data_IF_608145206073
#
_entry.id   IF_608145206073
#
_cell.length_a   1.000
_cell.length_b   1.000
_cell.length_c   1.000
_cell.angle_alpha   90.00
_cell.angle_beta   90.00
_cell.angle_gamma   90.00
#
_symmetry.space_group_name_H-M   'P 1'
#
loop_
_entity.id
_entity.type
_entity.pdbx_description
1 polymer ?
#
# COMPACT_ATOMS: atom_id res chain seq x y z
N UNK A 1 -4.14 4.05 13.76
CA UNK A 1 -3.15 5.32 13.09
C UNK A 1 -1.83 5.00 14.01
N UNK A 2 -0.87 5.57 13.46
CA UNK A 2 0.01 5.83 14.39
C UNK A 2 0.32 7.68 14.10
N UNK A 3 -0.77 8.35 14.23
CA UNK A 3 -0.51 9.76 14.15
C UNK A 3 0.89 10.21 14.97
N UNK A 4 0.65 10.07 16.16
CA UNK A 4 1.98 10.75 17.50
C UNK A 4 3.55 10.47 17.13
N UNK A 5 3.60 8.96 17.00
CA UNK A 5 4.56 8.67 16.44
C UNK A 5 5.14 8.61 15.33
N UNK A 6 4.28 9.01 14.22
CA UNK A 6 4.69 9.71 12.91
C UNK A 6 5.24 11.31 13.13
N UNK A 7 4.38 12.00 13.97
CA UNK A 7 5.33 13.59 14.08
C UNK A 7 6.00 13.10 14.93
N UNK A 8 6.18 12.58 15.99
CA UNK A 8 7.59 12.53 16.62
C UNK A 8 8.85 12.11 15.94
N UNK A 9 9.08 11.35 14.97
CA UNK A 9 9.85 10.99 14.62
C UNK A 9 10.13 11.68 13.11
N UNK A 10 9.25 12.48 13.07
CA UNK A 10 9.07 13.17 11.71
C UNK A 10 9.90 14.65 12.23
N UNK A 11 9.59 14.77 13.43
CA UNK A 11 10.65 16.03 13.88
C UNK A 11 11.84 15.81 14.74
N UNK A 12 11.91 14.77 15.29
CA UNK A 12 13.56 14.48 15.36
C UNK A 12 14.47 13.67 14.38
N UNK A 13 13.87 13.44 13.19
CA UNK A 13 14.89 12.97 12.00
C UNK A 13 14.99 11.33 12.32
N UNK A 14 14.23 10.66 13.21
CA UNK A 14 14.52 9.29 13.01
C UNK A 14 13.70 8.54 12.16
N UNK A 15 14.34 7.19 12.27
CA UNK A 15 13.51 6.25 10.48
C UNK A 15 12.17 5.91 10.85
N UNK A 16 11.18 6.19 10.19
CA UNK A 16 9.81 5.05 10.30
C UNK A 16 9.77 4.46 8.81
N UNK A 17 9.65 3.33 9.33
CA UNK A 17 9.58 2.31 7.92
C UNK A 17 8.49 1.63 7.45
N UNK A 18 7.50 1.86 8.32
CA UNK A 18 6.07 1.52 7.86
C UNK A 18 5.27 1.86 8.80
N UNK A 19 4.07 1.84 9.05
CA UNK A 19 2.44 2.24 10.38
C UNK A 19 2.48 0.73 9.79
N UNK A 20 2.04 0.75 11.16
CA UNK A 20 0.88 -0.86 11.00
C UNK A 20 0.28 -0.82 10.10
N UNK A 21 -0.98 -0.36 9.46
CA UNK A 21 -1.52 -0.83 8.23
C UNK A 21 -0.80 0.71 7.38
N UNK A 22 0.28 -0.76 6.62
CA UNK A 22 0.58 0.39 5.44
C UNK A 22 -0.39 0.86 4.31
N UNK A 23 -0.28 2.11 3.98
CA UNK A 23 -0.99 3.15 3.07
C UNK A 23 -0.96 4.56 3.21
N UNK A 24 -0.55 4.91 2.41
CA UNK A 24 -0.51 6.87 2.35
C UNK A 24 -0.99 7.41 3.37
N UNK A 25 -2.37 6.65 3.32
CA UNK A 25 -3.58 7.85 3.96
C UNK A 25 -3.60 7.57 5.38
N UNK A 26 -2.50 6.22 6.01
CA UNK A 26 -2.45 6.04 7.20
C UNK A 26 -1.81 6.87 8.77
N UNK A 27 -2.11 7.77 8.69
CA UNK A 27 -1.98 8.79 9.72
C UNK A 27 -1.18 9.62 9.38
N UNK A 28 -0.29 9.44 8.11
CA UNK A 28 0.87 10.22 7.49
C UNK A 28 -0.29 12.11 7.55
N UNK A 29 -1.37 12.14 6.32
CA UNK A 29 -2.09 13.40 6.44
C UNK A 29 -2.32 14.09 7.68
N UNK A 30 -3.12 13.11 8.81
CA UNK A 30 -3.03 14.52 9.97
C UNK A 30 -1.76 14.79 11.09
N UNK A 31 -0.47 13.51 10.90
CA UNK A 31 0.35 13.58 11.61
C UNK A 31 1.07 14.96 10.69
N UNK A 32 1.04 15.40 9.29
CA UNK A 32 1.54 16.20 8.70
C UNK A 32 1.19 17.62 8.61
N UNK A 33 0.01 17.22 8.71
CA UNK A 33 -1.06 18.52 8.62
C UNK A 33 -1.47 18.72 6.95
N UNK A 34 -1.79 17.51 6.25
CA UNK A 34 -1.69 17.75 4.84
C UNK A 34 -3.43 17.41 4.57
N UNK A 35 -3.96 18.32 3.95
CA UNK A 35 -5.52 18.21 3.62
C UNK A 35 -5.44 16.46 2.48
N UNK A 36 -6.32 15.56 2.98
CA UNK A 36 -6.50 14.42 1.90
C UNK A 36 -8.18 14.13 1.55
N UNK A 37 -8.61 14.85 0.65
CA UNK A 37 -9.69 14.79 0.29
C UNK A 37 -9.99 13.48 -1.07
N UNK A 38 -10.98 12.88 -0.99
CA UNK A 38 -11.19 11.41 -2.19
C UNK A 38 -10.32 11.15 -1.89
N UNK A 39 -10.34 9.49 -2.73
CA UNK A 39 -9.82 7.95 -3.10
C UNK A 39 -9.80 7.64 -3.97
N UNK A 40 -9.70 8.53 -5.42
CA UNK A 40 -9.16 8.28 -6.88
C UNK A 40 -7.72 8.08 -6.78
N UNK A 41 -7.05 7.50 -7.67
CA UNK A 41 -5.58 7.92 -8.23
C UNK A 41 -5.10 8.65 -8.00
N UNK A 42 -5.65 9.84 -8.46
CA UNK A 42 -5.15 11.01 -8.78
C UNK A 42 -4.77 11.50 -7.47
N UNK A 43 -6.30 11.43 -6.27
CA UNK A 43 -5.99 11.88 -5.06
C UNK A 43 -4.79 11.16 -3.75
N UNK A 44 -4.72 9.84 -4.32
CA UNK A 44 -3.83 8.60 -3.79
C UNK A 44 -2.21 9.76 -4.24
N UNK A 45 -2.24 10.30 -5.40
CA UNK A 45 -1.20 10.27 -6.16
C UNK A 45 -0.46 12.00 -5.28
N UNK A 46 -1.90 12.47 -5.18
CA UNK A 46 -1.40 13.86 -4.36
C UNK A 46 -1.33 13.92 -3.25
N UNK A 47 -1.95 12.72 -2.24
CA UNK A 47 -1.87 12.58 -0.72
C UNK A 47 0.00 11.97 -0.70
N UNK A 48 0.71 11.28 -1.59
CA UNK A 48 1.57 10.78 -1.66
C UNK A 48 2.87 11.71 -2.12
N UNK A 49 2.66 12.90 -2.85
CA UNK A 49 3.31 13.99 -3.31
C UNK A 49 3.49 15.41 -1.81
N UNK A 50 2.44 15.38 -1.43
CA UNK A 50 1.73 16.66 -0.34
C UNK A 50 2.90 15.74 0.90
N UNK A 51 2.91 14.41 0.98
CA UNK A 51 3.82 13.74 2.15
C UNK A 51 5.09 13.79 1.80
N UNK A 52 5.64 13.51 0.73
CA UNK A 52 6.78 13.57 0.27
C UNK A 52 6.88 15.07 0.43
N UNK A 53 6.34 16.35 0.27
CA UNK A 53 6.82 17.92 0.31
C UNK A 53 7.36 17.91 1.61
N UNK A 54 5.81 17.53 2.64
CA UNK A 54 6.37 17.99 4.41
C UNK A 54 7.11 17.39 4.64
N UNK A 55 7.61 15.98 4.79
CA UNK A 55 9.38 15.20 4.98
C UNK A 55 10.17 15.87 4.59
N UNK A 56 10.02 16.71 2.75
CA UNK A 56 11.31 17.39 2.69
C UNK A 56 11.91 18.90 2.86
N UNK A 57 10.52 19.56 3.50
CA UNK A 57 10.34 21.05 4.54
C UNK A 57 11.16 20.19 5.75
N UNK A 58 10.79 18.98 6.74
CA UNK A 58 11.69 18.71 7.80
C UNK A 58 12.75 17.97 7.64
N UNK A 59 13.37 17.75 5.97
CA UNK A 59 14.89 17.17 6.01
C UNK A 59 14.82 15.80 6.36
N UNK A 60 13.54 14.87 5.76
CA UNK A 60 13.61 13.56 6.02
C UNK A 60 13.24 12.96 5.46
N UNK A 61 13.60 13.33 4.13
CA UNK A 61 13.25 12.20 2.74
C UNK A 61 14.29 11.10 2.99
N UNK A 62 13.65 9.73 2.44
CA UNK A 62 14.46 8.65 2.47
C UNK A 62 14.78 7.65 4.08
N UNK A 63 13.79 8.22 4.78
CA UNK A 63 13.77 7.96 6.39
C UNK A 63 12.04 7.48 6.11
N UNK A 64 11.06 7.61 5.99
CA UNK A 64 9.89 7.17 5.93
C UNK A 64 9.32 6.27 4.33
N UNK A 65 8.53 5.55 4.83
CA UNK A 65 7.98 4.67 3.67
C UNK A 65 6.89 3.99 4.05
N UNK A 66 6.04 3.50 3.11
CA UNK A 66 4.84 2.86 3.21
C UNK A 66 4.37 2.07 2.00
N UNK A 67 3.40 1.20 2.23
CA UNK A 67 2.74 0.56 0.60
C UNK A 67 1.94 1.90 0.06
N UNK A 68 2.58 1.71 -1.58
CA UNK A 68 1.95 3.14 -2.38
C UNK A 68 0.36 3.01 -2.45
N UNK A 69 -0.10 1.62 -2.39
CA UNK A 69 -1.31 1.62 -2.38
C UNK A 69 -2.01 1.23 -0.83
N UNK A 70 -3.23 1.84 -0.32
CA UNK A 70 -3.82 0.87 0.88
C UNK A 70 -4.58 -0.91 0.90
N UNK A 71 -4.04 -1.28 1.25
CA UNK A 71 -4.55 -3.09 0.87
C UNK A 71 -5.57 -3.17 0.79
N UNK A 72 -6.66 -2.99 1.65
CA UNK A 72 -7.78 -2.93 1.97
C UNK A 72 -8.72 -2.55 0.69
N UNK A 73 -8.10 -1.69 -0.56
CA UNK A 73 -8.56 -0.62 -1.88
C UNK A 73 -8.32 -1.89 -3.01
N UNK A 74 -6.74 -2.21 -2.59
CA UNK A 74 -6.39 -3.72 -3.79
C UNK A 74 -7.03 -4.55 -3.48
N UNK A 75 -7.42 -5.01 -2.49
CA UNK A 75 -8.21 -6.89 -1.90
C UNK A 75 -9.54 -6.64 -2.95
N UNK A 76 -10.38 -5.32 -2.48
CA UNK A 76 -11.86 -5.22 -3.35
C UNK A 76 -11.92 -4.79 -4.91
N UNK A 77 -10.68 -4.38 -5.50
CA UNK A 77 -10.45 -4.10 -6.61
C UNK A 77 -9.56 -5.85 -6.98
N UNK A 78 -8.94 -6.24 -6.87
CA UNK A 78 -8.33 -7.19 -7.43
C UNK A 78 -9.04 -8.83 -7.08
N UNK A 79 -9.70 -8.55 -5.83
CA UNK A 79 -10.83 -9.60 -6.06
C UNK A 79 -12.03 -9.93 -6.75
N UNK A 80 -12.63 -8.35 -6.63
CA UNK A 80 -13.35 -7.77 -7.89
C UNK A 80 -13.41 -8.39 -9.10
N UNK A 81 -12.55 -7.89 -10.14
CA UNK A 81 -11.51 -7.99 -11.32
C UNK A 81 -11.22 -9.88 -11.45
N UNK A 82 -11.24 -10.67 -10.33
CA UNK A 82 -10.77 -12.16 -10.43
C UNK A 82 -11.78 -12.79 -10.77
N UNK A 83 -13.08 -12.40 -9.86
CA UNK A 83 -14.38 -13.13 -9.67
C UNK A 83 -14.88 -12.75 -11.27
N UNK A 84 -14.52 -11.53 -12.00
CA UNK A 84 -15.51 -11.20 -13.44
C UNK A 84 -14.35 -12.28 -14.40
N UNK A 85 -13.37 -12.48 -14.19
CA UNK A 85 -12.14 -13.83 -14.71
C UNK A 85 -12.93 -15.28 -14.92
N UNK A 86 -13.15 -15.43 -13.47
CA UNK A 86 -13.76 -16.93 -13.26
C UNK A 86 -15.26 -17.15 -13.19
N UNK A 87 -16.29 -15.64 -13.66
CA UNK A 87 -17.65 -15.81 -14.26
C UNK A 87 -17.44 -16.21 -15.74
N UNK A 88 -15.97 -15.42 -16.66
CA UNK A 88 -16.04 -15.78 -18.22
C UNK A 88 -15.71 -16.71 -18.39
N UNK A 89 -15.21 -17.86 -17.14
CA UNK A 89 -14.34 -19.25 -17.20
C UNK A 89 -12.74 -18.98 -18.14
N UNK A 90 -12.34 -17.55 -17.20
CA UNK A 90 -10.92 -17.42 -17.37
C UNK A 90 -9.64 -18.05 -16.57
N UNK A 91 -10.56 -18.47 -15.24
CA UNK A 91 -9.46 -19.06 -14.23
C UNK A 91 -10.65 -20.27 -14.05
N UNK A 92 -10.01 -21.26 -13.13
CA UNK A 92 -11.31 -22.10 -12.39
C UNK A 92 -11.81 -22.27 -11.31
N UNK A 93 -12.12 -23.32 -10.79
CA UNK A 93 -12.81 -23.45 -9.46
C UNK A 93 -11.15 -23.41 -8.47
N UNK A 94 -10.01 -23.83 -9.04
CA UNK A 94 -9.03 -23.75 -7.98
C UNK A 94 -8.49 -22.11 -8.20
N UNK A 95 -7.64 -21.89 -7.01
CA UNK A 95 -7.65 -20.35 -6.72
C UNK A 95 -6.07 -20.94 -7.94
N UNK A 96 -6.08 -19.50 -8.82
CA UNK A 96 -4.90 -19.38 -9.83
C UNK A 96 -4.18 -18.01 -9.33
N UNK A 97 -3.56 -18.66 -8.61
CA UNK A 97 -2.27 -17.53 -7.66
C UNK A 97 -1.68 -16.49 -8.93
N UNK A 98 -1.56 -16.83 -10.11
CA UNK A 98 -0.45 -15.79 -10.69
C UNK A 98 -1.92 -14.57 -11.24
N UNK A 99 -3.10 -15.39 -11.57
CA UNK A 99 -3.80 -14.29 -12.32
C UNK A 99 -4.31 -13.33 -11.02
N UNK A 100 -4.43 -13.70 -9.90
CA UNK A 100 -4.69 -13.11 -8.68
C UNK A 100 -3.57 -12.18 -8.17
N UNK A 101 -2.32 -12.62 -8.46
CA UNK A 101 -0.97 -11.43 -8.24
C UNK A 101 -1.02 -11.00 -9.25
N UNK A 102 -1.55 -10.95 -10.40
CA UNK A 102 -1.48 -10.03 -11.80
C UNK A 102 -2.58 -9.00 -11.22
N UNK A 103 -3.82 -9.24 -10.99
CA UNK A 103 -5.21 -8.35 -10.34
C UNK A 103 -4.37 -7.46 -9.58
N UNK A 104 -3.65 -8.03 -8.32
CA UNK A 104 -2.85 -6.91 -7.17
C UNK A 104 -2.39 -6.12 -8.09
N UNK A 105 -0.90 -6.77 -8.76
CA UNK A 105 0.16 -5.87 -9.58
C UNK A 105 -0.82 -4.37 -10.08
N UNK A 106 -1.80 -5.03 -11.63
CA UNK A 106 -2.19 -3.97 -12.06
C UNK A 106 -3.16 -2.89 -11.00
N UNK A 107 -3.53 -3.35 -10.05
CA UNK A 107 -3.81 -2.15 -9.17
C UNK A 107 -2.87 -0.95 -8.62
N UNK A 108 -1.58 -1.98 -7.98
CA UNK A 108 -0.59 -1.75 -6.99
C UNK A 108 0.12 -0.70 -8.16
N UNK A 109 0.16 -1.38 -9.06
CA UNK A 109 1.56 -0.68 -10.12
C UNK A 109 2.93 -0.92 -10.01
N UNK A 110 2.70 -2.30 -8.97
CA UNK A 110 4.13 -2.65 -8.97
C UNK A 110 4.23 -4.74 -8.31
N UNK A 111 5.10 -5.01 -8.67
CA UNK A 111 5.11 -6.53 -8.19
C UNK A 111 4.15 -6.82 -6.65
N UNK A 112 3.28 -7.39 -6.85
CA UNK A 112 2.52 -8.13 -5.38
C UNK A 112 2.79 -9.42 -5.39
N UNK A 113 3.29 -10.18 -4.70
CA UNK A 113 3.24 -11.71 -3.96
C UNK A 113 2.65 -12.24 -2.91
N UNK A 114 2.07 -13.36 -2.98
CA UNK A 114 1.33 -14.01 -1.91
C UNK A 114 2.14 -15.70 -1.82
N UNK A 115 1.50 -15.55 -0.55
CA UNK A 115 2.31 -17.23 0.11
C UNK A 115 0.82 -17.72 0.71
N UNK A 116 0.67 -18.91 0.89
CA UNK A 116 -0.42 -19.67 2.01
C UNK A 116 -0.17 -19.57 2.91
N UNK A 117 -0.74 -19.04 3.89
CA UNK A 117 -1.10 -19.50 5.02
C UNK A 117 -0.88 -20.66 5.80
N UNK A 118 0.47 -20.67 6.81
CA UNK A 118 0.49 -21.86 7.00
C UNK A 118 0.70 -21.64 8.62
N UNK A 119 -0.29 -22.89 9.60
CA UNK A 119 -0.42 -23.53 11.06
C UNK A 119 0.30 -25.10 11.34
N UNK A 120 1.02 -24.58 11.93
CA UNK A 120 1.43 -26.35 13.06
C UNK A 120 1.54 -27.21 11.59
N UNK A 121 2.33 -26.89 10.20
CA UNK A 121 2.62 -27.64 9.25
C UNK A 121 1.22 -27.89 8.23
N UNK A 122 -0.38 -27.48 8.57
CA UNK A 122 -0.81 -27.52 7.41
C UNK A 122 -1.34 -26.12 7.12
N UNK A 123 -0.93 -26.46 5.56
CA UNK A 123 -0.75 -25.38 4.27
C UNK A 123 -2.52 -24.81 4.27
N UNK A 124 -3.29 -23.95 4.19
CA UNK A 124 -4.24 -23.09 3.71
C UNK A 124 -4.28 -22.43 2.51
N UNK A 125 -4.43 -23.37 1.45
CA UNK A 125 -3.74 -22.77 0.30
C UNK A 125 -5.06 -21.47 -0.15
N UNK A 126 -6.12 -21.24 -0.25
CA UNK A 126 -6.58 -20.21 -0.26
C UNK A 126 -6.82 -18.68 0.59
N UNK A 127 -6.09 -19.01 1.87
CA UNK A 127 -5.51 -17.94 2.52
C UNK A 127 -4.52 -17.75 2.08
N UNK A 128 -4.15 -16.61 1.99
CA UNK A 128 -3.23 -15.86 1.34
C UNK A 128 -2.58 -14.95 2.12
N UNK A 129 -1.32 -14.59 2.74
CA UNK A 129 -0.41 -13.58 3.02
C UNK A 129 -0.27 -12.73 2.23
N UNK A 130 -0.17 -11.33 1.90
CA UNK A 130 0.44 -10.69 1.14
C UNK A 130 1.27 -9.60 1.22
N UNK A 131 2.11 -9.59 0.05
CA UNK A 131 3.38 -8.81 0.47
C UNK A 131 3.70 -7.90 -0.91
N UNK A 132 4.20 -6.76 -0.76
CA UNK A 132 4.55 -5.87 -1.77
C UNK A 132 5.54 -5.32 -1.40
N UNK A 133 6.25 -4.21 -2.45
CA UNK A 133 7.36 -3.33 -1.92
C UNK A 133 6.74 -2.14 -1.63
N UNK A 134 8.21 -1.53 -1.03
CA UNK A 134 7.57 -0.13 -0.26
C UNK A 134 7.74 1.02 -1.13
N UNK A 135 6.84 2.13 -0.91
CA UNK A 135 6.97 3.31 -1.26
C UNK A 135 7.73 3.90 -0.23
N UNK A 136 9.22 4.36 -0.50
CA UNK A 136 10.09 4.57 0.53
C UNK A 136 10.00 6.54 -0.12
N UNK A 137 9.85 7.60 0.67
CA UNK A 137 9.36 8.85 0.29
C UNK A 137 10.45 9.77 -0.25
N UNK A 138 10.88 9.72 -1.66
CA UNK A 138 11.86 10.51 -2.00
C UNK A 138 11.66 11.46 -2.70
N UNK A 139 12.30 12.50 -3.32
CA UNK A 139 11.93 13.50 -4.41
C UNK A 139 11.16 13.26 -5.67
N UNK A 140 11.34 12.35 -6.05
CA UNK A 140 10.61 11.17 -7.32
C UNK A 140 9.31 11.78 -7.47
N UNK A 141 8.99 11.03 -5.87
CA UNK A 141 7.40 11.36 -5.64
C UNK A 141 6.88 13.00 -5.20
N UNK A 142 7.43 14.22 -5.71
CA UNK A 142 6.93 15.52 -5.53
C UNK A 142 6.35 15.63 -6.72
N UNK A 143 5.01 15.74 -6.88
CA UNK A 143 4.71 16.10 -8.51
C UNK A 143 4.45 17.97 -8.29
N UNK A 144 5.00 18.54 -9.69
CA UNK A 144 5.18 19.84 -10.07
C UNK A 144 4.13 20.88 -9.56
#
# INVERSE_FOLDING_TARGET
MQTPLIKATSDVGAIYPQPCCPSPYHGFPSALGIESTGYSVEAMEKVISETAKALKAKGVLGRFSTWPVPVAMMNTVASTEYIIEWINGNVGDELDVEVLEEKMAEYAKLAVTTSSYTEEGLEIPHFRLIMMDFLTYGEEHILD
#
